data_IF_611557277049
#
_entry.id   IF_611557277049
#
_cell.length_a   1.000
_cell.length_b   1.000
_cell.length_c   1.000
_cell.angle_alpha   90.00
_cell.angle_beta   90.00
_cell.angle_gamma   90.00
#
_symmetry.space_group_name_H-M   'P 1'
#
loop_
_entity.id
_entity.type
_entity.pdbx_description
1 polymer ?
#
# COMPACT_ATOMS: atom_id res chain seq x y z
N UNK A 1 -0.67 17.96 -13.17
CA UNK A 1 -1.44 16.95 -13.06
C UNK A 1 -0.72 16.06 -11.80
N UNK A 2 0.17 15.95 -11.47
CA UNK A 2 0.95 15.14 -10.95
C UNK A 2 1.33 15.51 -9.37
N UNK A 3 0.65 16.33 -8.89
CA UNK A 3 0.34 17.11 -7.45
C UNK A 3 -1.30 16.33 -6.88
N UNK A 4 -1.60 16.45 -7.65
CA UNK A 4 -3.51 16.49 -6.67
C UNK A 4 -3.53 14.85 -6.53
N UNK A 5 -2.51 14.01 -6.76
CA UNK A 5 -2.81 12.24 -6.18
C UNK A 5 -2.14 12.21 -5.15
N UNK A 6 -1.17 13.15 -4.74
CA UNK A 6 -0.37 12.82 -3.58
C UNK A 6 -1.18 13.04 -2.25
N UNK A 7 -2.12 13.82 -2.33
CA UNK A 7 -3.00 14.52 -1.09
C UNK A 7 -4.60 13.77 -1.05
N UNK A 8 -4.68 12.43 -1.88
CA UNK A 8 -5.95 11.63 -1.33
C UNK A 8 -5.20 10.12 -1.30
N UNK A 9 -4.01 9.54 -0.86
CA UNK A 9 -3.82 8.29 -0.20
C UNK A 9 -4.12 8.17 1.44
N UNK A 10 -5.53 7.82 1.49
CA UNK A 10 -5.99 7.44 2.74
C UNK A 10 -5.45 5.76 3.38
N UNK A 11 -5.21 4.77 2.29
CA UNK A 11 -5.04 3.34 2.09
C UNK A 11 -3.86 3.17 1.90
N UNK A 12 -2.92 1.97 2.30
CA UNK A 12 -1.58 1.33 1.94
C UNK A 12 -1.74 0.17 2.08
N UNK A 13 -1.35 -0.51 1.29
CA UNK A 13 -1.08 -2.23 1.74
C UNK A 13 -0.02 -2.53 1.37
N UNK A 14 0.53 -3.33 2.71
CA UNK A 14 1.94 -3.92 2.21
C UNK A 14 1.82 -5.40 1.65
N UNK A 15 2.76 -5.43 0.44
CA UNK A 15 3.01 -6.43 -0.01
C UNK A 15 4.38 -7.33 0.97
N UNK A 16 4.14 -8.13 1.11
CA UNK A 16 5.03 -9.72 1.43
C UNK A 16 5.39 -10.67 1.11
N UNK A 17 6.81 -11.01 1.10
CA UNK A 17 6.98 -12.36 0.40
C UNK A 17 6.34 -13.77 1.56
N UNK A 18 5.27 -14.30 1.19
CA UNK A 18 5.08 -15.96 1.13
C UNK A 18 6.51 -16.51 -0.01
N UNK A 19 5.98 -18.08 1.06
CA UNK A 19 6.98 -18.96 -0.13
C UNK A 19 6.38 -19.41 -1.71
N UNK A 20 5.18 -18.72 -2.05
CA UNK A 20 4.58 -18.78 -3.14
C UNK A 20 4.59 -17.46 -3.84
N UNK A 21 5.45 -16.34 -3.66
CA UNK A 21 5.51 -15.10 -3.88
C UNK A 21 4.97 -14.02 -2.79
N UNK A 22 4.60 -12.89 -3.40
CA UNK A 22 4.44 -11.67 -2.75
C UNK A 22 2.81 -11.81 -2.79
N UNK A 23 2.02 -11.45 -1.41
CA UNK A 23 1.00 -11.56 -1.20
C UNK A 23 0.94 -9.91 -0.45
N UNK A 24 -0.53 -9.71 -0.75
CA UNK A 24 -0.58 -8.35 -0.59
C UNK A 24 -1.82 -8.34 0.85
N UNK A 25 -1.52 -7.30 1.63
CA UNK A 25 -2.75 -7.26 2.81
C UNK A 25 -3.65 -6.20 2.82
N UNK A 26 -4.43 -6.37 3.87
CA UNK A 26 -5.96 -5.91 3.69
C UNK A 26 -5.16 -4.14 3.43
N UNK A 27 -6.09 -3.34 2.75
CA UNK A 27 -5.73 -1.60 2.93
C UNK A 27 -5.75 -0.99 4.42
N UNK A 28 -4.91 -0.41 4.67
CA UNK A 28 -4.78 0.22 6.13
C UNK A 28 -3.87 1.52 6.11
N UNK A 29 -4.18 2.20 7.01
CA UNK A 29 -3.46 3.36 7.26
C UNK A 29 -2.02 3.53 7.33
N UNK A 30 -1.17 4.51 6.65
CA UNK A 30 0.20 4.24 6.70
C UNK A 30 0.87 4.03 8.15
N UNK A 31 -0.05 4.15 9.50
CA UNK A 31 1.34 3.70 10.46
C UNK A 31 0.92 2.25 10.96
N UNK A 32 -0.48 2.04 10.77
CA UNK A 32 -0.58 0.35 10.27
C UNK A 32 0.08 -0.28 9.92
N UNK A 33 0.57 0.64 8.24
CA UNK A 33 1.14 -0.55 7.27
C UNK A 33 2.47 -0.33 7.61
N UNK A 34 3.00 0.46 8.12
CA UNK A 34 4.47 0.75 9.19
C UNK A 34 5.04 -0.44 9.79
N UNK A 35 4.01 -0.30 11.10
CA UNK A 35 3.73 -1.35 12.29
C UNK A 35 3.89 -3.06 11.94
N UNK A 36 2.89 -3.04 10.68
CA UNK A 36 3.10 -4.29 10.23
C UNK A 36 3.73 -4.93 9.44
N UNK A 37 4.49 -3.87 8.79
CA UNK A 37 5.63 -4.16 8.03
C UNK A 37 7.03 -4.40 8.57
N UNK A 38 7.02 -3.43 9.80
CA UNK A 38 7.90 -3.80 10.74
C UNK A 38 8.24 -5.32 11.84
N UNK A 39 6.68 -5.74 11.60
CA UNK A 39 6.43 -6.67 12.55
C UNK A 39 7.25 -8.30 11.68
N UNK A 40 6.65 -7.77 10.22
CA UNK A 40 7.15 -8.66 9.18
C UNK A 40 8.62 -9.47 8.98
N UNK A 41 9.39 -7.83 8.53
CA UNK A 41 10.91 -7.89 8.88
C UNK A 41 11.27 -8.56 9.95
N UNK A 42 10.87 -7.98 11.52
CA UNK A 42 11.47 -9.09 12.64
C UNK A 42 11.02 -10.29 12.20
N UNK A 43 10.67 -10.79 11.65
CA UNK A 43 10.36 -12.19 11.58
C UNK A 43 11.21 -12.65 10.46
N UNK A 44 12.10 -11.66 9.29
CA UNK A 44 12.72 -11.99 7.92
C UNK A 44 11.94 -11.98 6.87
N UNK A 45 10.97 -11.56 7.24
CA UNK A 45 9.84 -11.69 5.90
C UNK A 45 10.28 -10.09 4.82
N UNK A 46 10.37 -10.41 3.55
CA UNK A 46 10.33 -8.95 3.01
C UNK A 46 9.09 -8.51 2.62
N UNK A 47 9.53 -6.78 2.61
CA UNK A 47 7.78 -6.45 2.61
C UNK A 47 8.16 -5.46 2.04
N UNK A 48 7.17 -4.60 1.28
CA UNK A 48 7.17 -3.71 0.39
C UNK A 48 5.92 -2.58 0.68
N UNK A 49 5.72 -1.26 1.03
CA UNK A 49 4.55 -0.39 1.43
C UNK A 49 4.19 0.20 0.08
N UNK A 50 3.02 -0.04 -0.03
CA UNK A 50 2.72 0.86 -1.51
C UNK A 50 1.17 1.35 -1.62
N UNK A 51 1.21 2.77 -1.67
CA UNK A 51 -0.18 3.41 -1.51
C UNK A 51 -1.27 2.69 -2.38
N UNK A 52 -2.38 2.55 -1.31
CA UNK A 52 -3.63 2.34 -2.44
C UNK A 52 -4.23 3.42 -3.27
N UNK A 53 -4.02 3.30 -4.16
CA UNK A 53 -5.06 4.54 -5.19
C UNK A 53 -6.07 3.84 -5.38
N UNK A 54 -7.38 4.35 -4.92
CA UNK A 54 -8.69 4.32 -4.97
C UNK A 54 -8.28 5.27 -6.32
N UNK A 55 -8.87 4.97 -7.56
CA UNK A 55 -9.25 5.53 -9.08
C UNK A 55 -10.31 5.72 -8.47
N UNK A 56 -11.09 6.76 -9.00
CA UNK A 56 -12.03 6.69 -9.14
C UNK A 56 -12.53 6.92 -10.77
N UNK A 57 -13.40 6.17 -11.23
CA UNK A 57 -14.10 6.26 -12.58
C UNK A 57 -13.41 8.04 -13.16
N UNK A 58 -14.52 8.87 -12.57
CA UNK A 58 -14.18 10.21 -12.58
C UNK A 58 -13.36 11.03 -12.81
N UNK A 59 -11.88 10.20 -11.90
CA UNK A 59 -10.57 10.44 -11.75
C UNK A 59 -9.90 10.19 -13.46
N UNK A 60 -10.44 9.17 -13.98
CA UNK A 60 -9.49 8.96 -15.05
C UNK A 60 -10.33 9.37 -16.90
N UNK A 61 -11.22 10.19 -16.62
CA UNK A 61 -12.68 10.61 -17.64
C UNK A 61 -12.17 12.20 -17.94
N UNK A 62 -11.82 12.74 -16.56
CA UNK A 62 -11.32 14.00 -16.40
C UNK A 62 -10.01 14.57 -16.19
N UNK A 63 -9.32 13.22 -16.91
CA UNK A 63 -7.77 13.29 -16.61
C UNK A 63 -6.85 14.02 -17.96
#
# INVERSE_FOLDING_TARGET
MAQYVREQVDQFIVWYESGRGWKPSKPMNYKNAADYAEDLQNRGVATRIHPQLMVTLDDLVNG
#
